data_IF_514567217097
#
_entry.id   IF_514567217097
#
_cell.length_a   1.000
_cell.length_b   1.000
_cell.length_c   1.000
_cell.angle_alpha   90.00
_cell.angle_beta   90.00
_cell.angle_gamma   90.00
#
_symmetry.space_group_name_H-M   'P 1'
#
loop_
_entity.id
_entity.type
_entity.pdbx_description
1 polymer ?
#
# COMPACT_ATOMS: atom_id res chain seq x y z
N UNK A 1 -4.01 4.71 -9.73
CA UNK A 1 -3.73 3.89 -8.69
C UNK A 1 -4.75 3.32 -7.76
N UNK A 2 -5.61 4.05 -7.05
CA UNK A 2 -6.76 3.86 -6.28
C UNK A 2 -7.82 2.60 -7.09
N UNK A 3 -7.86 2.90 -7.82
CA UNK A 3 -8.81 1.86 -8.83
C UNK A 3 -8.69 0.87 -9.78
N UNK A 4 -7.07 0.69 -10.12
CA UNK A 4 -6.53 -0.42 -9.96
C UNK A 4 -6.25 -1.19 -8.59
N UNK A 5 -6.18 -1.17 -7.66
CA UNK A 5 -5.71 -1.49 -6.43
C UNK A 5 -7.02 -2.35 -5.81
N UNK A 6 -8.37 -1.56 -5.89
CA UNK A 6 -9.65 -1.66 -5.58
C UNK A 6 -9.68 -2.67 -6.80
N UNK A 7 -9.45 -2.91 -8.22
CA UNK A 7 -10.09 -3.90 -8.70
C UNK A 7 -9.15 -5.14 -8.64
N UNK A 8 -7.59 -5.03 -8.64
CA UNK A 8 -6.77 -6.35 -8.27
C UNK A 8 -6.99 -6.94 -6.63
N UNK A 9 -7.29 -5.72 -5.46
CA UNK A 9 -7.59 -6.06 -4.38
C UNK A 9 -9.24 -7.13 -4.04
N UNK A 10 -10.59 -6.97 -5.27
CA UNK A 10 -11.50 -7.31 -5.19
C UNK A 10 -11.27 -9.12 -5.72
N UNK A 11 -10.09 -9.05 -6.50
CA UNK A 11 -9.65 -10.16 -6.69
C UNK A 11 -8.74 -11.28 -5.97
N UNK A 12 -8.24 -10.51 -5.11
CA UNK A 12 -7.28 -10.94 -4.13
C UNK A 12 -5.93 -10.87 -4.13
N UNK A 13 -5.33 -10.16 -5.75
CA UNK A 13 -3.90 -9.92 -5.25
C UNK A 13 -3.67 -8.71 -4.61
N UNK A 14 -2.18 -9.15 -4.20
CA UNK A 14 -1.58 -7.82 -3.45
C UNK A 14 -0.44 -7.47 -4.19
N UNK A 15 -0.50 -6.14 -4.19
CA UNK A 15 0.42 -5.61 -4.84
C UNK A 15 1.72 -5.72 -3.80
N UNK A 16 2.88 -5.85 -5.03
CA UNK A 16 4.44 -6.26 -3.93
C UNK A 16 4.97 -4.66 -4.27
N UNK A 17 4.78 -3.19 -4.98
CA UNK A 17 5.33 -2.20 -5.30
C UNK A 17 5.31 -2.48 -6.88
N UNK A 18 5.96 -1.61 -6.58
CA UNK A 18 5.81 -0.19 -8.72
C UNK A 18 7.58 -1.01 -9.33
N UNK A 19 7.83 -1.68 -10.11
CA UNK A 19 8.90 -2.37 -10.84
C UNK A 19 9.23 -1.24 -12.30
N UNK A 20 10.80 -0.60 -12.00
CA UNK A 20 11.06 -0.27 -13.52
C UNK A 20 11.35 -1.30 -14.40
N UNK A 21 11.30 -1.11 -15.59
CA UNK A 21 11.19 -2.17 -16.86
C UNK A 21 11.80 -1.15 -17.56
N UNK A 22 12.96 -1.82 -18.41
CA UNK A 22 13.59 -1.16 -19.59
C UNK A 22 15.19 -0.52 -19.04
N UNK A 23 16.02 -0.93 -20.27
CA UNK A 23 17.33 -0.81 -19.48
C UNK A 23 17.36 0.71 -20.12
N UNK A 24 17.13 1.43 -21.26
CA UNK A 24 16.70 2.79 -22.08
C UNK A 24 16.12 4.18 -20.40
N UNK A 25 17.12 4.64 -19.77
CA UNK A 25 16.93 5.87 -19.18
C UNK A 25 15.51 6.83 -19.25
N UNK A 26 15.84 6.91 -20.85
CA UNK A 26 14.75 7.94 -21.45
C UNK A 26 13.11 7.00 -21.95
N UNK A 27 13.19 5.61 -22.03
CA UNK A 27 12.17 4.62 -22.42
C UNK A 27 11.78 3.66 -21.46
N UNK A 28 11.77 4.12 -20.50
CA UNK A 28 11.44 3.31 -19.19
C UNK A 28 9.63 3.34 -18.83
N UNK A 29 9.46 2.07 -18.46
CA UNK A 29 8.41 1.61 -18.05
C UNK A 29 7.93 1.12 -16.47
N UNK A 30 6.81 1.84 -15.99
CA UNK A 30 7.01 1.70 -14.54
C UNK A 30 5.19 0.77 -14.43
N UNK A 31 5.52 -0.84 -14.17
CA UNK A 31 4.40 -1.42 -13.38
C UNK A 31 4.52 -1.74 -12.59
N UNK A 32 3.33 -1.79 -12.01
CA UNK A 32 2.97 -2.14 -10.55
C UNK A 32 2.53 -3.94 -10.76
N UNK A 33 3.58 -4.54 -9.84
CA UNK A 33 3.70 -6.26 -9.36
C UNK A 33 2.86 -6.81 -8.61
N UNK A 34 2.10 -7.65 -9.01
CA UNK A 34 0.83 -7.88 -8.44
C UNK A 34 0.99 -9.46 -7.92
N UNK A 35 1.08 -9.96 -6.22
CA UNK A 35 1.16 -11.35 -6.15
C UNK A 35 -0.33 -11.89 -5.69
N UNK A 36 -0.55 -12.69 -5.87
CA UNK A 36 -1.90 -13.60 -4.75
C UNK A 36 -0.85 -15.16 -4.53
N UNK A 37 -1.18 -15.22 -3.16
CA UNK A 37 -1.10 -16.04 -2.23
C UNK A 37 -1.77 -17.41 -2.73
N UNK A 38 -1.14 -18.78 -2.64
CA UNK A 38 -2.21 -19.76 -2.54
C UNK A 38 -2.62 -19.66 -0.77
N UNK A 39 -2.37 -19.12 -0.03
CA UNK A 39 -2.95 -18.62 1.46
C UNK A 39 -3.80 -17.60 1.26
N UNK A 40 -4.36 -16.62 0.82
CA UNK A 40 -4.80 -15.54 -0.16
C UNK A 40 -6.10 -16.01 -0.32
N UNK A 41 -7.16 -15.97 0.76
CA UNK A 41 -8.87 -16.22 0.79
C UNK A 41 -9.69 -15.04 0.48
N UNK A 42 -10.44 -14.69 -0.67
CA UNK A 42 -11.20 -13.97 -1.36
C UNK A 42 -10.14 -12.16 -0.75
N UNK A 43 -11.00 -11.52 -1.09
CA UNK A 43 -10.53 -10.07 -1.35
C UNK A 43 -9.48 -9.62 -0.22
N UNK A 44 -8.79 -8.44 -0.73
CA UNK A 44 -7.89 -7.56 -0.44
C UNK A 44 -8.47 -6.16 -0.28
N UNK A 45 -9.03 -5.42 0.89
CA UNK A 45 -9.43 -4.14 0.82
C UNK A 45 -8.50 -3.66 0.81
N UNK A 46 -8.30 -2.14 0.13
CA UNK A 46 -6.84 -1.08 0.47
C UNK A 46 -7.22 -0.37 0.35
N UNK A 47 -6.93 0.25 0.99
CA UNK A 47 -7.10 2.57 1.45
C UNK A 47 -5.58 3.25 1.06
N UNK A 48 -6.15 4.01 0.32
CA UNK A 48 -5.04 5.02 -0.08
C UNK A 48 -5.73 6.43 0.18
N UNK A 49 -4.70 6.36 1.65
CA UNK A 49 -4.60 8.43 1.68
C UNK A 49 -3.70 8.95 1.00
N UNK A 50 -4.50 10.30 1.19
CA UNK A 50 -2.76 11.30 1.06
C UNK A 50 -2.07 11.67 2.20
N UNK A 51 -1.08 11.88 1.49
CA UNK A 51 0.27 12.04 3.02
C UNK A 51 0.59 13.08 2.47
N UNK A 52 0.58 14.06 3.54
CA UNK A 52 0.75 15.35 3.53
C UNK A 52 2.28 15.62 3.70
N UNK A 53 3.25 16.21 2.62
CA UNK A 53 5.15 16.29 2.87
C UNK A 53 5.13 16.96 4.29
N UNK A 54 3.89 18.03 5.22
CA UNK A 54 4.21 18.94 6.37
C UNK A 54 3.64 17.88 7.57
N UNK A 55 2.57 16.59 7.34
CA UNK A 55 3.02 15.89 8.14
C UNK A 55 3.70 15.93 9.33
N UNK A 56 3.86 15.64 10.37
CA UNK A 56 5.02 15.57 11.31
C UNK A 56 4.93 14.07 11.52
N UNK A 57 5.93 13.27 12.02
CA UNK A 57 5.80 12.60 12.42
C UNK A 57 5.20 11.71 13.48
N UNK A 58 4.48 12.26 14.69
CA UNK A 58 3.68 11.67 15.40
C UNK A 58 2.30 12.02 14.61
N UNK A 59 1.37 12.60 13.96
CA UNK A 59 0.38 13.07 13.22
C UNK A 59 0.57 11.68 12.17
N UNK A 60 1.59 11.42 11.70
CA UNK A 60 1.48 10.27 10.41
C UNK A 60 1.89 8.94 11.11
N UNK A 61 2.39 8.48 12.37
CA UNK A 61 2.41 7.79 13.41
C UNK A 61 0.52 7.51 13.88
N UNK A 62 0.12 8.24 14.40
CA UNK A 62 -1.42 8.12 14.95
C UNK A 62 -2.22 7.42 13.87
N UNK A 63 -2.25 8.27 12.60
CA UNK A 63 -2.94 7.95 11.03
C UNK A 63 -2.95 6.22 11.22
N UNK A 64 -1.29 5.83 10.99
CA UNK A 64 -1.36 4.76 10.71
C UNK A 64 -1.82 3.80 11.69
N UNK A 65 -1.92 4.19 12.92
CA UNK A 65 -2.02 3.18 14.11
C UNK A 65 -3.79 3.41 14.17
N UNK A 66 -4.69 4.31 13.83
CA UNK A 66 -5.70 4.63 13.67
C UNK A 66 -6.06 4.15 12.82
N UNK A 67 -5.49 3.68 11.88
CA UNK A 67 -6.25 2.52 10.80
C UNK A 67 -5.84 1.36 11.05
N UNK A 68 -4.66 0.87 11.50
CA UNK A 68 -4.59 -0.29 11.82
C UNK A 68 -5.74 -0.91 12.96
N UNK A 69 -6.05 0.33 13.66
CA UNK A 69 -7.18 -0.04 14.55
C UNK A 69 -8.23 -0.70 14.25
N UNK A 70 -8.80 -0.05 12.20
CA UNK A 70 -9.74 -0.67 11.80
C UNK A 70 -9.59 -1.50 10.57
N UNK A 71 -8.46 -2.56 11.03
CA UNK A 71 -8.03 -3.81 10.23
C UNK A 71 -7.24 -2.91 9.19
N UNK A 72 -7.10 -2.43 8.77
CA UNK A 72 -6.16 -1.31 7.78
C UNK A 72 -4.52 -1.28 8.30
N UNK A 73 -3.69 -1.95 8.03
CA UNK A 73 -2.17 -1.96 8.24
C UNK A 73 -1.63 -1.24 7.15
N UNK A 74 -0.47 -0.72 7.67
CA UNK A 74 0.44 -0.13 7.05
C UNK A 74 0.91 -1.04 5.98
N UNK A 75 1.06 -0.36 4.82
CA UNK A 75 2.14 -1.35 3.81
C UNK A 75 3.09 -0.49 3.04
N UNK A 76 3.13 0.05 2.14
CA UNK A 76 3.87 1.69 1.77
C UNK A 76 3.61 2.63 1.74
N UNK A 77 4.20 4.21 1.74
CA UNK A 77 4.34 5.01 1.22
C UNK A 77 4.87 5.09 -0.77
N UNK A 78 3.85 5.45 -1.43
CA UNK A 78 4.08 5.49 -3.15
C UNK A 78 3.68 6.73 -3.54
N UNK A 79 5.00 7.34 -4.70
CA UNK A 79 4.57 8.51 -5.29
C UNK A 79 3.54 8.45 -5.97
N UNK A 80 2.75 9.20 -6.06
CA UNK A 80 1.56 8.81 -7.04
C UNK A 80 2.51 10.13 -8.45
N UNK A 81 1.13 9.60 -9.81
CA UNK A 81 1.94 10.33 -10.71
C UNK A 81 1.76 12.08 -10.63
N UNK A 82 1.11 12.52 -9.85
CA UNK A 82 0.84 13.74 -9.35
C UNK A 82 1.82 14.40 -8.38
N UNK A 83 3.11 13.67 -8.36
CA UNK A 83 4.56 13.88 -7.70
C UNK A 83 3.98 14.15 -5.52
N UNK A 84 2.35 13.33 -5.81
CA UNK A 84 2.47 13.46 -4.12
C UNK A 84 2.78 12.14 -3.68
N UNK A 85 2.89 12.10 -1.69
CA UNK A 85 3.24 10.49 -1.84
C UNK A 85 1.46 10.24 -1.05
N UNK A 86 1.59 9.21 -1.18
CA UNK A 86 0.68 8.58 -0.80
C UNK A 86 0.52 7.41 0.24
N UNK A 87 -0.19 7.07 1.29
CA UNK A 87 -0.05 5.68 2.10
C UNK A 87 -1.20 4.52 1.76
N UNK A 88 -0.32 3.52 1.49
CA UNK A 88 -1.42 2.47 1.46
C UNK A 88 -1.54 1.66 2.78
N UNK A 89 -2.49 1.54 2.75
CA UNK A 89 -3.25 0.06 3.55
C UNK A 89 -3.86 -1.16 3.02
N UNK A 90 -3.95 -2.31 3.51
CA UNK A 90 -4.08 -3.51 3.25
C UNK A 90 -5.13 -4.06 4.94
N UNK A 91 -6.09 -4.72 4.39
CA UNK A 91 -6.45 -5.40 4.94
C UNK A 91 -6.97 -6.63 4.43
N UNK A 92 -7.02 -7.79 5.04
CA UNK A 92 -7.48 -9.03 4.42
C UNK A 92 -6.50 -9.73 4.06
N UNK A 93 -5.52 -9.34 3.78
CA UNK A 93 -4.45 -9.83 3.01
C UNK A 93 -3.30 -10.47 3.97
N UNK A 94 -3.19 -12.13 3.20
CA UNK A 94 -2.45 -13.40 4.01
C UNK A 94 -0.77 -13.01 4.20
N UNK A 95 -0.34 -12.18 3.44
CA UNK A 95 0.80 -11.43 3.78
C UNK A 95 0.77 -10.69 5.18
N UNK A 96 -0.18 -10.20 5.67
CA UNK A 96 0.06 -9.20 6.89
C UNK A 96 -0.17 -9.81 8.19
N UNK A 97 1.30 -10.91 8.70
CA UNK A 97 1.00 -11.73 9.70
C UNK A 97 1.12 -10.91 10.85
N UNK A 98 1.47 -9.57 11.55
CA UNK A 98 1.37 -9.10 12.88
C UNK A 98 0.66 -8.36 12.78
N UNK A 99 -0.91 -8.36 13.79
CA UNK A 99 -1.72 -7.51 13.98
C UNK A 99 -1.84 -6.91 15.27
N UNK A 100 -0.65 -6.96 16.05
CA UNK A 100 -1.00 -6.26 17.73
C UNK A 100 -0.48 -4.99 18.06
N UNK A 101 0.35 -4.54 17.13
CA UNK A 101 0.61 -3.16 17.72
C UNK A 101 0.76 -2.09 16.71
N UNK A 102 0.10 -2.01 15.86
CA UNK A 102 0.18 -1.01 14.82
C UNK A 102 1.96 -0.66 14.24
N UNK A 103 1.66 0.79 13.79
CA UNK A 103 2.95 0.71 13.24
C UNK A 103 4.04 1.46 14.43
N UNK A 104 5.24 1.24 14.30
CA UNK A 104 6.42 2.16 15.14
C UNK A 104 7.11 2.77 13.96
N UNK A 105 8.06 3.91 14.50
CA UNK A 105 9.21 4.59 14.20
C UNK A 105 10.22 4.35 14.98
N UNK A 106 11.66 4.29 14.63
CA UNK A 106 12.50 4.60 15.52
C UNK A 106 12.77 5.86 16.22
#
# INVERSE_FOLDING_TARGET
MRTRLAQKGADGWFIRGTQRLGGDPLNMSYVDVFEKSSAQNGAIEYLVEASASSDSLTTQLSNMNANAAKGFFYFSGIMTADNKTSTIYAKNSAWMINPLAGVTFP
#
